data_IF_108022442096
#
_entry.id   IF_108022442096
#
_cell.length_a   1.000
_cell.length_b   1.000
_cell.length_c   1.000
_cell.angle_alpha   90.00
_cell.angle_beta   90.00
_cell.angle_gamma   90.00
#
_symmetry.space_group_name_H-M   'P 1'
#
loop_
_entity.id
_entity.type
_entity.pdbx_description
1 polymer ?
#
# COMPACT_ATOMS: atom_id res chain seq x y z
N UNK A 1 -13.51 -1.90 15.05
CA UNK A 1 -12.96 -0.50 14.67
C UNK A 1 -14.39 1.09 14.72
N UNK A 2 -15.60 0.63 14.29
CA UNK A 2 -16.17 2.30 14.92
C UNK A 2 -16.02 2.71 16.06
N UNK A 3 -16.21 1.86 17.24
CA UNK A 3 -16.66 2.44 18.44
C UNK A 3 -15.12 2.99 18.66
N UNK A 4 -14.06 2.56 17.76
CA UNK A 4 -12.59 3.68 18.15
C UNK A 4 -12.64 4.63 17.08
N UNK A 5 -13.75 4.70 16.10
CA UNK A 5 -13.15 6.09 15.06
C UNK A 5 -12.40 6.03 14.09
N UNK A 6 -12.15 4.81 14.07
CA UNK A 6 -11.26 4.51 12.42
C UNK A 6 -12.72 4.64 10.99
N UNK A 7 -11.96 5.30 10.37
CA UNK A 7 -12.54 5.68 9.00
C UNK A 7 -12.81 4.59 8.23
N UNK A 8 -11.73 3.93 7.82
CA UNK A 8 -11.82 2.65 7.17
C UNK A 8 -11.04 1.54 7.44
N UNK A 9 -11.19 0.46 6.39
CA UNK A 9 -10.41 -1.01 6.74
C UNK A 9 -9.76 -0.99 5.88
N UNK A 10 -8.52 -1.81 5.95
CA UNK A 10 -7.54 -1.78 4.50
C UNK A 10 -7.61 -3.52 4.82
N UNK A 11 -7.92 -4.80 4.18
CA UNK A 11 -8.13 -6.62 4.28
C UNK A 11 -6.78 -6.59 2.90
N UNK A 12 -6.03 -7.63 3.62
CA UNK A 12 -5.33 -8.26 2.62
C UNK A 12 -6.17 -8.73 0.92
N UNK A 13 -5.23 -8.10 -0.11
CA UNK A 13 -6.68 -8.19 -1.40
C UNK A 13 -6.31 -9.88 -1.90
N UNK A 14 -5.10 -10.47 -1.75
CA UNK A 14 -5.27 -12.05 -2.39
C UNK A 14 -5.56 -12.76 -0.87
N UNK A 15 -5.86 -12.19 0.24
CA UNK A 15 -7.04 -13.11 0.68
C UNK A 15 -8.66 -12.94 0.80
N UNK A 16 -8.36 -11.52 0.03
CA UNK A 16 -10.03 -11.74 -0.81
C UNK A 16 -9.90 -12.11 -2.11
N UNK A 17 -9.55 -12.67 -2.98
CA UNK A 17 -8.96 -13.42 -3.81
C UNK A 17 -9.54 -14.91 -3.52
N UNK A 18 -8.69 -15.78 -2.83
CA UNK A 18 -8.86 -16.54 -2.21
C UNK A 18 -10.05 -17.24 -1.90
N UNK A 19 -11.01 -16.54 -1.26
CA UNK A 19 -12.31 -16.73 -0.76
C UNK A 19 -13.03 -17.36 -1.97
N UNK A 20 -13.94 -18.26 -1.33
CA UNK A 20 -14.70 -19.10 -2.49
C UNK A 20 -16.00 -18.04 -2.79
N UNK A 21 -16.54 -18.18 -3.64
CA UNK A 21 -17.93 -17.27 -3.89
C UNK A 21 -18.80 -17.02 -2.77
N UNK A 22 -19.10 -18.04 -2.41
CA UNK A 22 -20.17 -18.06 -1.10
C UNK A 22 -19.50 -16.89 0.25
N UNK A 23 -18.43 -17.78 0.41
CA UNK A 23 -17.54 -16.64 1.68
C UNK A 23 -17.29 -15.07 1.11
N UNK A 24 -16.97 -14.86 0.16
CA UNK A 24 -16.72 -13.19 -1.05
C UNK A 24 -18.33 -12.63 -0.43
N UNK A 25 -19.12 -13.63 -0.87
CA UNK A 25 -20.57 -12.59 -0.90
C UNK A 25 -20.91 -12.51 0.63
N UNK A 26 -20.74 -13.14 1.67
CA UNK A 26 -21.20 -12.96 2.87
C UNK A 26 -20.22 -12.29 3.46
N UNK A 27 -18.89 -12.42 3.48
CA UNK A 27 -17.80 -10.50 3.24
C UNK A 27 -18.62 -9.53 3.09
N UNK A 28 -18.81 -8.94 1.24
CA UNK A 28 -19.30 -8.20 1.15
C UNK A 28 -20.50 -7.77 1.74
N UNK A 29 -21.48 -8.37 1.63
CA UNK A 29 -22.58 -8.28 2.63
C UNK A 29 -22.36 -7.35 3.53
N UNK A 30 -21.87 -8.32 4.72
CA UNK A 30 -20.88 -7.45 6.17
C UNK A 30 -20.77 -6.01 5.91
N UNK A 31 -19.64 -6.33 4.90
CA UNK A 31 -18.57 -4.86 4.71
C UNK A 31 -19.35 -3.71 4.13
N UNK A 32 -20.13 -3.41 2.99
CA UNK A 32 -21.36 -2.63 2.83
C UNK A 32 -22.50 -2.64 3.90
N UNK A 33 -22.60 -3.42 4.70
CA UNK A 33 -23.66 -3.09 5.63
C UNK A 33 -23.10 -2.27 6.84
N UNK A 34 -21.55 -2.07 7.07
CA UNK A 34 -20.84 -1.50 7.97
C UNK A 34 -20.70 0.13 7.58
N UNK A 35 -21.07 0.80 8.54
CA UNK A 35 -20.66 2.38 8.39
C UNK A 35 -18.68 2.65 7.77
N UNK A 36 -18.02 1.47 8.51
CA UNK A 36 -16.11 1.19 7.85
C UNK A 36 -16.47 0.45 7.00
N UNK A 37 -16.17 1.31 5.74
CA UNK A 37 -16.27 0.41 3.90
C UNK A 37 -14.41 0.22 4.47
N UNK A 38 -14.13 -0.44 3.50
CA UNK A 38 -13.00 -0.83 2.47
C UNK A 38 -12.46 0.48 1.46
N UNK A 39 -11.19 1.08 2.15
CA UNK A 39 -10.68 2.40 0.87
C UNK A 39 -9.45 1.84 0.40
N UNK A 40 -8.69 0.90 0.89
CA UNK A 40 -7.45 0.34 0.77
C UNK A 40 -7.32 -1.36 0.77
N UNK A 41 -6.52 -1.74 0.06
CA UNK A 41 -6.31 -2.94 -0.08
C UNK A 41 -4.61 -3.50 0.06
N UNK A 42 -4.27 -3.94 1.13
CA UNK A 42 -2.52 -4.33 1.05
C UNK A 42 -2.17 -5.66 0.32
N UNK A 43 -1.42 -5.83 0.01
CA UNK A 43 -0.81 -7.29 -0.29
C UNK A 43 -0.88 -8.13 -1.50
N UNK A 44 -1.81 -6.86 -2.58
CA UNK A 44 -2.35 -7.67 -3.79
C UNK A 44 -2.05 -9.22 -4.21
N UNK A 45 -1.12 -9.50 -4.76
CA UNK A 45 -0.15 -10.46 -5.46
C UNK A 45 -0.42 -11.72 -4.59
N UNK A 46 -1.12 -13.21 -5.02
CA UNK A 46 -0.79 -14.45 -4.22
C UNK A 46 1.29 -14.55 -4.39
N UNK A 47 1.71 -14.14 -3.52
CA UNK A 47 3.34 -14.14 -3.73
C UNK A 47 4.02 -15.11 -3.82
N UNK A 48 3.51 -16.51 -3.21
CA UNK A 48 4.25 -17.80 -3.11
C UNK A 48 3.81 -18.77 -4.80
N UNK A 49 2.61 -18.11 -5.78
CA UNK A 49 2.07 -18.13 -6.48
C UNK A 49 2.48 -18.07 -7.99
N UNK A 50 2.46 -16.83 -7.94
CA UNK A 50 2.43 -15.64 -9.07
C UNK A 50 3.68 -15.06 -8.70
N UNK A 51 4.69 -14.74 -10.07
CA UNK A 51 5.69 -14.09 -9.90
C UNK A 51 5.21 -13.16 -11.33
N UNK A 52 5.64 -12.26 -10.91
CA UNK A 52 5.97 -10.70 -11.85
C UNK A 52 7.63 -10.75 -12.38
N UNK A 53 8.26 -11.46 -11.89
CA UNK A 53 9.62 -11.15 -12.46
C UNK A 53 10.33 -12.64 -12.36
N UNK A 54 10.85 -13.09 -13.62
CA UNK A 54 11.50 -14.11 -13.83
C UNK A 54 11.78 -14.92 -15.30
N UNK A 55 12.63 -16.09 -15.81
CA UNK A 55 12.42 -16.38 -16.68
C UNK A 55 10.95 -16.48 -17.57
N UNK A 56 9.98 -17.56 -16.80
CA UNK A 56 8.36 -18.14 -16.71
C UNK A 56 7.43 -17.21 -15.87
N UNK A 57 7.52 -16.10 -16.69
CA UNK A 57 6.32 -15.09 -16.12
C UNK A 57 4.82 -15.47 -16.37
N UNK A 58 4.00 -15.93 -15.23
CA UNK A 58 2.72 -17.00 -15.71
C UNK A 58 1.48 -15.60 -16.45
N UNK A 59 1.72 -14.91 -17.56
CA UNK A 59 1.60 -13.46 -17.90
C UNK A 59 -0.29 -13.86 -18.02
N UNK A 60 -1.14 -14.77 -18.41
CA UNK A 60 -2.45 -14.96 -18.69
C UNK A 60 -2.91 -14.74 -17.54
N UNK A 61 -2.34 -16.31 -16.29
CA UNK A 61 -2.84 -16.25 -15.20
C UNK A 61 -3.03 -15.34 -13.94
N UNK A 62 -1.62 -14.06 -14.39
CA UNK A 62 -1.81 -12.82 -14.12
C UNK A 62 -3.05 -12.41 -14.05
N UNK A 63 -3.04 -11.82 -15.39
CA UNK A 63 -4.28 -11.51 -15.99
C UNK A 63 -5.73 -11.70 -15.20
N UNK A 64 -6.07 -13.42 -15.70
CA UNK A 64 -7.13 -13.75 -15.04
C UNK A 64 -6.99 -13.12 -13.48
N UNK A 65 -5.92 -13.21 -12.35
CA UNK A 65 -6.28 -13.23 -11.13
C UNK A 65 -6.46 -11.67 -11.34
N UNK A 66 -5.86 -11.06 -11.41
CA UNK A 66 -6.15 -9.55 -11.20
C UNK A 66 -7.33 -8.95 -11.99
N UNK A 67 -7.90 -9.26 -13.18
CA UNK A 67 -9.56 -9.54 -13.19
C UNK A 67 -10.49 -9.40 -12.05
N UNK A 68 -10.54 -10.93 -11.73
CA UNK A 68 -11.10 -11.13 -10.43
C UNK A 68 -10.61 -10.08 -9.37
N UNK A 69 -9.69 -10.46 -8.75
CA UNK A 69 -9.25 -9.75 -7.22
C UNK A 69 -9.93 -8.04 -7.41
N UNK A 70 -9.26 -7.14 -8.75
CA UNK A 70 -9.36 -5.94 -8.83
C UNK A 70 -11.07 -5.89 -8.84
N UNK A 71 -11.64 -6.80 -9.55
CA UNK A 71 -12.87 -6.80 -9.52
C UNK A 71 -13.76 -6.99 -7.78
N UNK A 72 -13.25 -7.68 -7.17
CA UNK A 72 -13.98 -8.00 -5.90
C UNK A 72 -13.63 -6.87 -4.87
N UNK A 73 -12.21 -6.06 -4.88
CA UNK A 73 -12.07 -4.97 -4.44
C UNK A 73 -12.46 -3.57 -4.88
N UNK A 74 -12.93 -3.36 -6.01
CA UNK A 74 -13.94 -2.20 -6.59
C UNK A 74 -15.34 -2.48 -6.06
N UNK A 75 -16.11 -3.45 -5.73
CA UNK A 75 -17.14 -4.07 -5.46
C UNK A 75 -17.23 -4.10 -3.71
N UNK A 76 -16.23 -3.59 -2.87
CA UNK A 76 -15.95 -3.62 -1.90
C UNK A 76 -16.01 -2.02 -1.18
N UNK A 77 -15.86 -1.17 -2.08
CA UNK A 77 -15.77 0.23 -2.50
C UNK A 77 -14.20 0.81 -2.11
N UNK A 78 -13.28 -0.12 -2.47
CA UNK A 78 -12.08 0.34 -2.99
C UNK A 78 -11.22 1.01 -3.95
N UNK A 79 -10.22 1.97 -3.88
CA UNK A 79 -9.94 3.03 -4.47
C UNK A 79 -8.54 2.86 -4.60
N UNK A 80 -7.85 1.87 -3.42
CA UNK A 80 -6.16 1.59 -3.20
C UNK A 80 -6.03 0.48 -3.23
N UNK A 81 -4.99 -0.28 -4.29
CA UNK A 81 -4.52 -1.58 -3.99
C UNK A 81 -2.89 -2.13 -3.99
N UNK A 82 -2.87 -1.65 -2.67
CA UNK A 82 -1.26 -1.54 -2.75
C UNK A 82 -0.16 -3.02 -3.31
N UNK A 83 1.00 -2.95 -3.87
CA UNK A 83 1.59 -3.74 -3.89
C UNK A 83 2.33 -3.78 -3.48
N UNK A 84 3.01 -4.48 -2.28
CA UNK A 84 4.13 -4.56 -1.25
C UNK A 84 4.22 -6.07 -1.68
N UNK A 85 3.66 -7.13 -2.59
CA UNK A 85 4.15 -8.45 -2.68
C UNK A 85 5.50 -8.97 -2.78
N UNK A 86 6.62 -8.82 -1.85
CA UNK A 86 7.78 -8.86 -2.31
C UNK A 86 8.48 -10.62 -2.93
N UNK A 87 7.87 -11.27 -2.69
CA UNK A 87 7.81 -12.51 -3.12
C UNK A 87 7.60 -12.95 -4.68
N UNK A 88 6.70 -12.16 -5.00
CA UNK A 88 6.25 -11.55 -6.42
C UNK A 88 7.25 -11.06 -7.46
N UNK A 89 7.69 -10.20 -7.08
CA UNK A 89 8.91 -8.84 -7.86
C UNK A 89 9.77 -9.45 -7.21
N UNK A 90 10.99 -10.56 -6.62
CA UNK A 90 12.03 -10.43 -6.60
C UNK A 90 12.55 -10.92 -7.07
N UNK A 91 14.00 -10.39 -7.43
CA UNK A 91 14.66 -10.68 -8.88
C UNK A 91 15.61 -12.34 -8.67
N UNK A 92 15.22 -13.44 -9.27
CA UNK A 92 16.15 -14.48 -8.76
C UNK A 92 17.33 -14.58 -9.22
N UNK A 93 17.94 -15.19 -7.98
CA UNK A 93 19.71 -15.55 -8.32
C UNK A 93 20.23 -16.06 -9.69
N UNK A 94 20.69 -14.78 -10.19
CA UNK A 94 21.54 -14.37 -11.68
C UNK A 94 20.99 -14.02 -12.90
N UNK A 95 19.72 -13.84 -12.46
CA UNK A 95 18.84 -12.67 -13.25
C UNK A 95 18.78 -11.63 -13.43
N UNK A 96 19.06 -11.08 -14.55
CA UNK A 96 19.17 -9.39 -15.13
C UNK A 96 17.87 -8.50 -14.12
N UNK A 97 18.91 -7.40 -13.46
CA UNK A 97 18.08 -6.45 -12.75
C UNK A 97 17.48 -5.39 -13.96
N UNK A 98 17.82 -5.80 -14.70
CA UNK A 98 17.35 -4.18 -15.85
C UNK A 98 16.16 -5.46 -16.36
N UNK A 99 16.27 -6.62 -17.13
CA UNK A 99 14.79 -7.19 -16.87
C UNK A 99 13.99 -7.23 -16.65
N UNK A 100 14.18 -7.72 -14.80
CA UNK A 100 13.24 -7.87 -13.60
C UNK A 100 12.77 -6.26 -13.58
N UNK A 101 13.27 -4.78 -13.22
CA UNK A 101 12.92 -3.99 -14.00
C UNK A 101 11.98 -3.50 -14.81
N UNK A 102 11.97 -3.70 -16.24
CA UNK A 102 11.10 -4.36 -17.65
C UNK A 102 10.28 -4.64 -17.49
N UNK A 103 10.23 -6.20 -17.00
CA UNK A 103 8.94 -6.96 -16.41
C UNK A 103 7.99 -6.37 -15.22
N UNK A 104 8.38 -5.57 -14.31
CA UNK A 104 8.09 -5.17 -13.46
C UNK A 104 7.29 -3.70 -13.93
N UNK A 105 7.57 -3.04 -14.82
CA UNK A 105 7.19 -1.75 -15.57
C UNK A 105 5.79 -2.41 -16.45
N UNK A 106 6.20 -3.70 -17.05
CA UNK A 106 5.07 -4.57 -17.96
C UNK A 106 3.83 -4.80 -17.32
N UNK A 107 4.07 -5.27 -15.71
CA UNK A 107 3.01 -5.86 -14.88
C UNK A 107 2.31 -4.70 -14.31
N UNK A 108 2.88 -3.59 -13.83
CA UNK A 108 2.16 -2.38 -13.65
C UNK A 108 1.41 -1.52 -15.35
N UNK A 109 1.86 -1.66 -15.82
CA UNK A 109 1.24 -1.24 -16.97
C UNK A 109 -0.32 -1.95 -17.15
N UNK A 110 -0.36 -3.22 -17.18
CA UNK A 110 -1.21 -4.23 -17.55
C UNK A 110 -2.06 -3.94 -16.27
N UNK A 111 -1.42 -4.22 -14.83
CA UNK A 111 -2.20 -4.19 -13.44
C UNK A 111 -2.91 -2.79 -13.81
N UNK A 112 -2.39 -1.60 -14.15
CA UNK A 112 -3.11 0.07 -14.54
C UNK A 112 -4.21 -0.37 -15.64
N UNK A 113 -4.53 -0.67 -16.64
CA UNK A 113 -5.16 -0.98 -17.97
C UNK A 113 -6.55 -1.89 -16.88
N UNK A 114 -6.37 -2.89 -15.78
CA UNK A 114 -7.45 -3.95 -15.89
C UNK A 114 -8.04 -2.89 -14.47
N UNK A 115 -7.23 -2.06 -13.60
CA UNK A 115 -7.55 -1.36 -12.92
C UNK A 115 -8.48 0.13 -12.76
N UNK A 116 -8.10 1.07 -13.99
CA UNK A 116 -8.58 1.74 -14.46
C UNK A 116 -10.30 1.97 -14.60
N UNK A 117 -10.87 1.18 -15.46
CA UNK A 117 -12.39 0.84 -15.72
C UNK A 117 -13.03 0.94 -14.16
N UNK A 118 -12.45 0.46 -13.44
CA UNK A 118 -12.74 -0.40 -12.23
C UNK A 118 -12.42 0.89 -11.32
N UNK A 119 -12.08 2.10 -11.41
CA UNK A 119 -11.88 3.37 -10.46
C UNK A 119 -10.68 3.05 -9.52
N UNK A 120 -10.12 1.64 -9.91
CA UNK A 120 -8.89 1.60 -8.72
C UNK A 120 -7.52 2.42 -8.54
N UNK A 121 -6.90 2.40 -7.95
CA UNK A 121 -5.60 2.85 -8.42
C UNK A 121 -4.18 1.53 -7.48
N UNK A 122 -3.04 1.14 -8.62
CA UNK A 122 -2.56 -0.14 -7.97
C UNK A 122 -1.47 0.98 -7.49
N UNK A 123 -0.68 0.87 -6.51
CA UNK A 123 0.23 1.60 -5.84
C UNK A 123 1.65 0.89 -5.33
N UNK A 124 2.18 1.46 -5.75
CA UNK A 124 3.90 0.62 -5.71
C UNK A 124 4.16 0.92 -4.20
N UNK A 125 4.28 0.24 -3.34
CA UNK A 125 5.13 0.09 -1.98
C UNK A 125 6.59 -0.57 -2.05
N UNK A 126 7.59 0.98 -1.49
CA UNK A 126 8.72 0.15 -1.58
C UNK A 126 8.77 -0.60 -0.29
N UNK A 127 9.70 -1.69 -0.28
CA UNK A 127 10.14 -2.06 0.81
C UNK A 127 11.44 -2.43 0.90
N UNK A 128 11.48 -2.24 2.38
CA UNK A 128 13.02 -2.56 3.03
C UNK A 128 13.85 -3.63 2.34
N UNK A 129 15.18 -3.64 1.95
CA UNK A 129 16.02 -4.57 1.59
C UNK A 129 16.13 -6.09 2.20
N UNK A 130 15.65 -5.58 3.15
CA UNK A 130 15.77 -7.35 4.24
C UNK A 130 14.49 -8.10 3.50
N UNK A 131 13.34 -7.30 2.67
CA UNK A 131 12.09 -7.84 2.55
C UNK A 131 12.10 -8.03 1.02
N UNK A 132 12.92 -6.93 0.06
CA UNK A 132 13.11 -6.88 -1.28
C UNK A 132 13.92 -6.66 -1.71
N UNK A 133 14.90 -7.40 -2.42
CA UNK A 133 15.71 -6.98 -2.90
C UNK A 133 15.83 -5.92 -4.94
N UNK A 134 14.18 -5.59 -4.70
CA UNK A 134 14.31 -4.36 -5.43
C UNK A 134 12.64 -3.76 -5.20
N UNK A 135 13.14 -2.44 -5.63
CA UNK A 135 11.97 -1.23 -5.62
C UNK A 135 12.00 -1.21 -3.78
N UNK A 136 13.32 -0.55 -3.13
CA UNK A 136 13.49 -0.47 -1.94
C UNK A 136 13.40 0.58 -1.17
N UNK A 137 13.37 1.74 -1.90
CA UNK A 137 13.00 3.41 -2.11
C UNK A 137 11.63 4.19 -2.17
N UNK A 138 11.03 4.97 -1.96
CA UNK A 138 10.51 5.88 -2.26
C UNK A 138 10.71 6.67 -3.95
N UNK A 139 12.19 7.14 -4.33
CA UNK A 139 12.92 7.05 -4.92
C UNK A 139 12.85 6.18 -6.08
N UNK A 140 12.59 5.07 -6.14
CA UNK A 140 12.97 4.00 -6.99
C UNK A 140 11.77 3.62 -7.23
N UNK A 141 10.58 3.89 -6.28
CA UNK A 141 9.36 3.81 -7.30
C UNK A 141 8.46 4.66 -7.76
N UNK A 142 9.31 5.86 -7.46
CA UNK A 142 8.61 7.38 -8.09
C UNK A 142 9.35 7.29 -9.08
N UNK A 143 10.33 6.57 -9.74
CA UNK A 143 11.29 6.19 -11.09
C UNK A 143 10.16 5.50 -11.48
N UNK A 144 9.58 4.31 -10.94
CA UNK A 144 8.78 3.42 -11.81
C UNK A 144 7.35 4.19 -12.32
N UNK A 145 6.77 4.72 -11.33
CA UNK A 145 5.72 4.98 -11.63
C UNK A 145 5.74 6.52 -13.14
N UNK A 146 6.97 7.05 -12.54
CA UNK A 146 7.14 7.64 -13.98
C UNK A 146 7.37 7.37 -15.09
N UNK A 147 8.49 6.51 -15.03
CA UNK A 147 8.36 5.07 -16.12
C UNK A 147 7.44 4.45 -17.04
N UNK A 148 6.30 4.16 -16.03
CA UNK A 148 5.14 3.55 -16.55
C UNK A 148 4.39 4.03 -17.38
N UNK A 149 4.13 5.74 -16.89
CA UNK A 149 3.34 6.48 -17.40
C UNK A 149 1.41 5.92 -17.30
N UNK A 150 1.21 5.31 -16.62
CA UNK A 150 -0.36 4.88 -16.21
C UNK A 150 -0.90 5.81 -14.93
N UNK A 151 -2.18 6.18 -15.56
CA UNK A 151 -2.63 7.17 -14.19
C UNK A 151 -2.78 6.88 -13.57
N UNK A 152 -3.46 5.46 -13.59
CA UNK A 152 -3.70 4.50 -12.41
C UNK A 152 -2.91 4.04 -11.51
N UNK A 153 -1.61 4.03 -11.95
CA UNK A 153 -0.41 3.42 -11.15
C UNK A 153 0.03 4.81 -10.66
N UNK A 154 0.30 3.98 -9.36
CA UNK A 154 0.84 5.07 -8.37
C UNK A 154 1.46 5.04 -7.37
N UNK A 155 2.06 5.39 -6.34
CA UNK A 155 2.80 5.15 -4.93
C UNK A 155 1.62 5.07 -3.53
N UNK A 156 2.10 4.36 -2.74
CA UNK A 156 2.42 4.88 -1.45
C UNK A 156 3.79 4.78 -0.73
N UNK A 157 3.66 5.53 0.45
CA UNK A 157 5.21 5.31 1.54
C UNK A 157 4.68 4.93 2.92
N UNK A 158 5.25 3.89 3.12
CA UNK A 158 5.16 3.02 4.31
C UNK A 158 6.39 4.13 5.56
N UNK A 159 6.29 4.66 6.58
CA UNK A 159 7.12 4.85 7.56
C UNK A 159 7.98 4.03 7.51
N UNK A 160 7.58 2.59 8.30
CA UNK A 160 8.48 2.01 8.43
C UNK A 160 9.18 1.14 7.27
N UNK A 161 9.18 1.54 6.48
CA UNK A 161 10.12 0.93 5.57
C UNK A 161 11.30 2.22 5.18
N UNK A 162 10.32 3.54 4.90
CA UNK A 162 11.13 4.37 4.75
C UNK A 162 12.33 4.57 5.58
N UNK A 163 12.40 4.41 7.18
CA UNK A 163 12.80 4.70 8.41
C UNK A 163 14.59 3.47 8.19
N UNK A 164 13.90 2.34 7.88
CA UNK A 164 14.62 0.97 7.73
C UNK A 164 15.09 1.37 6.78
N UNK A 165 15.17 2.05 5.77
CA UNK A 165 16.20 2.40 4.24
C UNK A 165 16.60 3.67 4.71
N UNK A 166 16.52 4.44 5.91
CA UNK A 166 17.15 5.58 5.99
C UNK A 166 16.77 7.14 5.11
N UNK A 167 15.51 6.80 4.42
CA UNK A 167 15.11 7.33 3.13
C UNK A 167 14.79 8.93 3.90
N UNK A 168 15.63 9.96 3.38
CA UNK A 168 14.88 11.13 3.74
C UNK A 168 13.20 11.39 3.62
N UNK A 169 12.67 12.12 4.85
CA UNK A 169 10.80 12.56 4.17
C UNK A 169 10.91 13.14 3.07
N UNK A 170 11.74 14.01 2.56
CA UNK A 170 11.09 14.93 1.61
C UNK A 170 10.83 14.03 0.22
N UNK A 171 11.04 13.18 0.21
CA UNK A 171 10.46 12.07 -0.90
C UNK A 171 9.26 12.50 -1.22
N UNK A 172 8.13 12.62 -0.14
CA UNK A 172 6.94 12.53 0.07
C UNK A 172 6.32 14.36 -0.67
N UNK A 173 7.49 14.82 -0.50
CA UNK A 173 7.36 16.11 -1.40
C UNK A 173 7.86 15.84 -2.66
N UNK A 174 8.62 15.31 -2.98
CA UNK A 174 8.69 15.04 -4.68
C UNK A 174 7.65 14.15 -5.05
N UNK A 175 7.81 13.28 -4.57
CA UNK A 175 6.29 12.18 -5.03
C UNK A 175 4.78 13.03 -4.76
N UNK A 176 4.89 13.86 -4.47
CA UNK A 176 3.24 14.21 -4.40
C UNK A 176 2.38 14.27 -5.12
N UNK A 177 2.35 14.41 -6.21
CA UNK A 177 1.42 14.05 -7.38
C UNK A 177 1.58 12.51 -7.35
N UNK A 178 1.85 11.16 -6.83
CA UNK A 178 2.61 10.52 -7.58
C UNK A 178 1.55 9.35 -6.03
N UNK A 179 1.75 9.78 -4.81
CA UNK A 179 1.79 9.50 -3.17
C UNK A 179 -0.16 9.32 -3.19
N UNK A 180 -0.85 8.21 -3.24
CA UNK A 180 -2.46 7.99 -2.96
C UNK A 180 -2.57 7.65 -1.50
N UNK A 181 -1.66 6.83 -0.46
CA UNK A 181 -1.91 6.22 -0.12
C UNK A 181 -0.53 6.52 1.53
N UNK A 182 -0.72 6.03 2.26
CA UNK A 182 0.17 6.00 3.68
C UNK A 182 -0.06 4.89 3.89
N UNK A 183 1.04 3.77 4.86
CA UNK A 183 1.09 2.65 5.75
C UNK A 183 2.22 3.40 7.06
N UNK A 184 2.11 3.47 8.10
CA UNK A 184 2.90 3.18 9.19
C UNK A 184 2.40 2.49 10.25
N UNK A 185 3.96 2.26 10.45
CA UNK A 185 4.47 1.26 11.98
C UNK A 185 5.65 2.06 12.77
N UNK A 186 5.46 1.53 13.43
CA UNK A 186 6.86 2.23 14.43
C UNK A 186 7.89 1.50 14.23
N UNK A 187 8.77 1.90 13.96
CA UNK A 187 10.45 1.32 13.29
C UNK A 187 10.72 0.29 14.29
N UNK A 188 10.61 0.59 15.34
CA UNK A 188 11.11 -0.29 16.59
C UNK A 188 10.40 -1.69 16.59
N UNK A 189 10.25 -2.41 16.01
CA UNK A 189 9.45 -4.07 16.23
C UNK A 189 8.25 -3.87 14.89
N UNK A 190 7.94 -2.77 14.28
CA UNK A 190 7.27 -2.54 13.28
C UNK A 190 5.60 -3.19 14.28
N UNK A 191 6.04 -2.28 15.31
CA UNK A 191 4.22 -2.13 16.29
C UNK A 191 3.83 -0.99 16.11
N UNK A 192 2.03 -0.47 16.94
CA UNK A 192 1.65 0.59 16.97
C UNK A 192 1.82 2.19 17.56
N UNK A 193 2.21 2.73 16.64
CA UNK A 193 2.92 4.44 17.52
C UNK A 193 2.05 4.68 18.23
N UNK A 194 2.56 5.06 19.38
CA UNK A 194 2.04 5.59 20.24
C UNK A 194 1.97 7.46 21.08
N UNK A 195 3.54 7.78 20.97
CA UNK A 195 4.33 8.65 20.80
C UNK A 195 4.76 9.28 19.61
N UNK A 196 4.88 10.57 19.74
CA UNK A 196 6.01 11.01 18.50
C UNK A 196 7.81 11.08 19.41
N UNK A 197 7.72 10.51 20.31
CA UNK A 197 9.03 10.43 20.96
C UNK A 197 10.44 9.05 20.85
N UNK A 198 8.70 8.13 20.26
CA UNK A 198 9.36 6.86 19.90
C UNK A 198 10.01 6.55 18.96
N UNK A 199 9.96 7.49 17.82
CA UNK A 199 11.34 7.85 16.70
C UNK A 199 11.57 9.04 16.34
N UNK A 200 12.94 9.27 16.40
CA UNK A 200 13.66 10.35 16.04
C UNK A 200 13.06 10.96 14.64
N UNK A 201 12.40 10.09 13.52
CA UNK A 201 12.32 10.54 12.17
C UNK A 201 11.08 11.11 12.30
N UNK A 202 9.61 10.33 13.53
CA UNK A 202 8.58 11.35 13.51
C UNK A 202 8.21 12.48 13.16
N UNK A 203 8.79 13.62 14.01
CA UNK A 203 8.87 14.60 13.58
C UNK A 203 8.85 15.24 12.26
N UNK A 204 9.89 14.87 11.75
CA UNK A 204 10.43 14.84 10.12
C UNK A 204 9.51 14.73 8.96
N UNK A 205 8.96 13.07 9.28
CA UNK A 205 7.79 12.85 8.48
C UNK A 205 6.40 13.31 8.40
N UNK A 206 6.35 13.70 9.95
CA UNK A 206 4.87 14.49 10.28
C UNK A 206 4.57 15.68 9.18
N UNK A 207 5.66 16.26 9.28
CA UNK A 207 5.95 17.88 9.15
C UNK A 207 5.45 17.69 7.78
N UNK A 208 6.42 16.55 6.71
CA UNK A 208 6.15 16.73 5.30
C UNK A 208 4.54 16.25 5.24
N UNK A 209 4.27 15.48 5.90
CA UNK A 209 2.80 14.68 5.57
C UNK A 209 1.64 16.27 5.34
N UNK A 210 2.16 16.99 6.82
CA UNK A 210 1.47 18.17 6.92
C UNK A 210 1.46 19.38 5.80
N UNK A 211 2.45 19.44 5.36
CA UNK A 211 2.78 20.29 4.24
C UNK A 211 2.44 19.47 2.80
N UNK A 212 1.77 17.76 2.80
CA UNK A 212 1.13 17.61 1.42
C UNK A 212 -0.03 17.97 1.49
N UNK A 213 -0.83 17.96 2.96
CA UNK A 213 -2.18 18.40 2.65
C UNK A 213 -2.36 19.73 3.22
N UNK A 214 -1.96 20.16 3.03
CA UNK A 214 -1.60 21.86 3.51
C UNK A 214 -1.64 22.64 2.39
N UNK A 215 -0.34 22.62 1.74
CA UNK A 215 0.24 23.13 0.45
C UNK A 215 0.08 22.64 -1.06
N UNK A 216 0.15 20.67 -1.45
CA UNK A 216 -0.50 20.36 -1.99
C UNK A 216 -1.64 19.53 -2.23
N UNK A 217 -2.90 19.79 -1.25
CA UNK A 217 -4.01 19.43 -1.06
C UNK A 217 -4.40 18.17 -1.38
N UNK A 218 -3.36 17.05 -0.77
CA UNK A 218 -2.99 15.67 -0.88
C UNK A 218 -4.25 15.49 -0.30
N UNK A 219 -5.40 14.21 -0.52
CA UNK A 219 -6.38 13.54 0.22
C UNK A 219 -6.11 12.05 -0.19
N UNK A 220 -5.81 11.40 0.79
CA UNK A 220 -6.08 10.06 0.77
C UNK A 220 -5.87 9.58 2.11
N UNK A 221 -5.78 8.05 2.20
CA UNK A 221 -5.56 7.39 3.58
C UNK A 221 -4.43 6.92 4.21
N UNK A 222 -4.26 7.08 5.45
CA UNK A 222 -3.24 6.61 6.38
C UNK A 222 -3.49 4.98 7.08
N UNK A 223 -3.22 3.99 6.69
CA UNK A 223 -3.28 2.79 7.80
C UNK A 223 -2.48 2.69 8.75
N UNK A 224 -2.56 1.87 9.67
CA UNK A 224 -1.38 1.37 10.45
C UNK A 224 -1.16 -0.40 10.16
N UNK A 225 0.28 -0.61 9.88
CA UNK A 225 0.40 -1.61 9.13
C UNK A 225 1.53 -2.27 10.38
N UNK A 226 1.09 -2.91 11.76
CA UNK A 226 1.30 -3.04 12.52
C UNK A 226 1.48 -4.43 13.22
N UNK A 227 2.27 -5.04 13.88
CA UNK A 227 2.05 -5.84 14.71
C UNK A 227 1.57 -5.45 16.26
N UNK A 228 0.94 -6.39 17.00
CA UNK A 228 0.01 -6.44 18.05
C UNK A 228 -1.35 -6.63 18.07
N UNK A 229 -1.77 -6.39 19.02
CA UNK A 229 -3.25 -6.56 19.60
C UNK A 229 -4.06 -5.07 18.70
N UNK A 230 -5.00 -5.16 17.67
CA UNK A 230 -5.84 -4.50 17.79
C UNK A 230 -6.43 -3.82 18.97
N UNK A 231 -7.08 -4.66 19.53
CA UNK A 231 -7.98 -4.34 20.89
C UNK A 231 -6.93 -3.30 21.97
N UNK A 232 -5.96 -4.03 21.82
CA UNK A 232 -5.50 -3.06 23.18
C UNK A 232 -4.39 -1.91 22.77
N UNK A 233 -4.11 -1.31 21.38
CA UNK A 233 -3.32 -1.05 20.94
C UNK A 233 -4.11 0.26 20.29
N UNK A 234 -5.16 -0.03 19.37
CA UNK A 234 -5.85 0.71 18.59
C UNK A 234 -6.00 1.91 18.92
N UNK A 235 -6.67 2.37 20.20
CA UNK A 235 -7.23 3.33 20.67
C UNK A 235 -6.15 3.96 20.62
N UNK A 236 -4.93 4.03 21.47
CA UNK A 236 -3.38 4.49 22.11
C UNK A 236 -2.94 5.48 20.24
N UNK A 237 -2.96 4.74 19.67
CA UNK A 237 -2.68 4.78 18.07
C UNK A 237 -3.12 6.01 17.25
N UNK A 238 -4.78 5.78 17.48
CA UNK A 238 -5.39 6.88 17.01
C UNK A 238 -5.77 8.15 18.03
N UNK A 239 -5.44 8.22 18.76
CA UNK A 239 -5.02 8.87 19.67
C UNK A 239 -3.94 9.68 19.51
N UNK A 240 -2.52 9.04 19.11
CA UNK A 240 -1.03 9.87 19.06
C UNK A 240 -2.10 10.14 17.43
N UNK A 241 -2.26 9.99 16.15
CA UNK A 241 -1.99 10.51 14.96
C UNK A 241 -3.41 11.53 14.94
N UNK A 242 -4.53 11.68 15.88
CA UNK A 242 -5.09 12.86 15.75
C UNK A 242 -4.37 13.61 16.51
N UNK A 243 -3.51 13.36 17.70
CA UNK A 243 -2.27 14.78 18.36
C UNK A 243 -1.99 15.08 17.61
N UNK A 244 -0.84 14.35 16.22
CA UNK A 244 0.03 14.65 14.89
C UNK A 244 -0.21 15.53 14.09
N UNK A 245 -1.85 14.74 13.63
CA UNK A 245 -2.20 15.41 12.54
C UNK A 245 -3.81 16.57 12.98
N UNK A 246 -3.93 15.91 13.75
CA UNK A 246 -5.22 17.46 14.09
C UNK A 246 -6.32 17.68 13.10
N UNK A 247 -6.97 18.69 12.71
CA UNK A 247 -7.73 19.43 11.73
C UNK A 247 -7.49 18.45 10.60
N UNK A 248 -6.46 17.72 10.38
CA UNK A 248 -5.97 16.86 8.95
C UNK A 248 -6.48 15.90 8.78
N UNK A 249 -7.28 15.49 9.78
CA UNK A 249 -7.96 14.29 9.15
C UNK A 249 -9.45 14.00 9.28
N UNK A 250 -10.16 15.32 8.85
CA UNK A 250 -11.47 15.21 8.68
C UNK A 250 -11.71 15.16 6.82
#
# INVERSE_FOLDING_TARGET
MVRYGFGYLEPAAAAIAAMDETTYQDFKTKVLASPVRCLAFNSFIRQKELKVVGDNVPRLELIGYMEEDLQRCSELGGQVVVWGSAGSRNVPPGFSRARAWSQIADFLWMAGNIAQPKGLFIAIEPLRRQESNILNTGAEALRMVRQVRHPNVKMIIDYYHLSQEQESPEILWEARKEIVHFHFANPHGRIWPRRLDEDAGYPAFFAQLRRLVTKAHWRGGLSIEARGSFAQDAAASLQFFRRELGPLMA
#
